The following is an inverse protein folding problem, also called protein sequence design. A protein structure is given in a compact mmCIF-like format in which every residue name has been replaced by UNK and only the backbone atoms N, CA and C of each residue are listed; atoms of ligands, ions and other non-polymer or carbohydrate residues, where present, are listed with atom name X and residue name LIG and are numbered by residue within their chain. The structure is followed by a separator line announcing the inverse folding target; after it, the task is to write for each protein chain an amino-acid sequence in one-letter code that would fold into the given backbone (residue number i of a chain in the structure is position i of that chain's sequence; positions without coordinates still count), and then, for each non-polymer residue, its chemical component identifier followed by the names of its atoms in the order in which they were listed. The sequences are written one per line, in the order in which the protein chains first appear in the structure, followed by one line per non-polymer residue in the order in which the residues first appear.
data_IF_201980280406
#
_entry.id   IF_201980280406
#
_cell.length_a   1.000
_cell.length_b   1.000
_cell.length_c   1.000
_cell.angle_alpha   90.00
_cell.angle_beta   90.00
_cell.angle_gamma   90.00
#
_symmetry.space_group_name_H-M   'P 1'
#
loop_
_entity.id
_entity.type
_entity.pdbx_description
1 polymer ?
#
# COMPACT_ATOMS: atom_id res chain seq x y z
N UNK A 1 16.38 -33.25 7.93
CA UNK A 1 16.23 -31.76 9.02
C UNK A 1 14.98 -31.00 8.32
N UNK A 2 14.14 -31.20 9.33
CA UNK A 2 12.74 -30.13 9.36
C UNK A 2 12.48 -28.62 8.76
N UNK A 3 12.61 -28.47 8.03
CA UNK A 3 12.21 -27.14 7.42
C UNK A 3 11.45 -26.55 8.18
N UNK A 4 11.84 -25.57 8.99
CA UNK A 4 10.82 -24.19 9.57
C UNK A 4 10.16 -23.75 8.76
N UNK A 5 8.55 -23.90 9.18
CA UNK A 5 7.77 -22.53 8.35
C UNK A 5 8.41 -21.26 8.69
N UNK A 6 7.79 -20.60 7.88
CA UNK A 6 8.30 -19.12 7.57
C UNK A 6 7.86 -17.65 8.96
N UNK A 7 6.65 -19.02 10.05
CA UNK A 7 6.56 -18.51 10.77
C UNK A 7 7.06 -18.91 12.07
N UNK A 8 7.65 -19.97 12.09
CA UNK A 8 8.31 -20.17 13.41
C UNK A 8 9.76 -19.77 13.19
N UNK A 9 10.54 -19.52 11.91
CA UNK A 9 11.66 -18.77 12.10
C UNK A 9 11.48 -16.74 12.37
N UNK A 10 10.18 -16.16 11.98
CA UNK A 10 10.50 -15.21 12.42
C UNK A 10 10.07 -14.97 13.72
N UNK A 11 9.63 -16.05 14.62
CA UNK A 11 9.26 -16.23 16.19
C UNK A 11 10.21 -16.44 16.73
N UNK A 12 11.60 -17.13 15.89
CA UNK A 12 12.79 -17.17 16.70
C UNK A 12 13.52 -16.41 16.62
N UNK A 13 13.74 -15.16 15.25
CA UNK A 13 14.19 -14.02 15.34
C UNK A 13 13.35 -12.69 16.67
N UNK A 14 12.58 -13.26 16.62
CA UNK A 14 11.89 -12.00 17.83
C UNK A 14 12.26 -12.49 19.12
N UNK A 15 12.66 -13.63 19.65
CA UNK A 15 12.80 -13.78 20.71
C UNK A 15 14.12 -13.63 20.94
N UNK A 16 15.17 -13.98 19.80
CA UNK A 16 16.79 -13.67 19.85
C UNK A 16 16.70 -12.31 19.85
N UNK A 17 15.89 -11.43 19.55
CA UNK A 17 16.29 -9.42 19.69
C UNK A 17 15.52 -9.43 20.57
N UNK A 18 14.44 -10.15 21.72
CA UNK A 18 14.39 -9.92 23.08
C UNK A 18 15.42 -10.18 23.83
N UNK A 19 16.24 -11.66 23.85
CA UNK A 19 17.20 -12.22 24.69
C UNK A 19 17.93 -10.84 24.64
N UNK A 20 18.50 -10.47 23.60
CA UNK A 20 20.31 -9.54 22.89
C UNK A 20 19.97 -8.20 23.78
N UNK A 21 18.45 -7.61 24.01
CA UNK A 21 17.82 -6.32 23.57
C UNK A 21 18.38 -5.47 22.87
N UNK A 22 17.91 -6.10 21.32
CA UNK A 22 18.35 -5.70 19.86
C UNK A 22 16.81 -5.03 19.34
N UNK A 23 17.32 -3.95 18.61
CA UNK A 23 15.92 -3.67 18.12
C UNK A 23 15.36 -3.90 17.50
N UNK A 24 14.07 -4.44 16.84
CA UNK A 24 13.77 -5.04 15.78
C UNK A 24 13.70 -3.94 15.13
N UNK A 25 14.11 -4.05 14.10
CA UNK A 25 14.60 -3.15 12.43
C UNK A 25 13.16 -3.57 11.55
N UNK A 26 11.78 -2.48 11.61
CA UNK A 26 11.16 -2.97 10.45
C UNK A 26 11.63 -2.25 9.54
N UNK A 27 11.90 -3.36 8.51
CA UNK A 27 12.24 -2.30 7.13
C UNK A 27 11.08 -2.84 5.85
N UNK A 28 11.09 -1.88 5.09
CA UNK A 28 10.32 -2.51 3.55
C UNK A 28 9.81 -3.80 3.40
N UNK A 29 10.71 -4.65 3.54
CA UNK A 29 10.59 -6.10 3.10
C UNK A 29 9.53 -6.63 4.14
N UNK A 30 9.40 -6.18 5.34
CA UNK A 30 8.59 -7.19 6.31
C UNK A 30 7.67 -6.38 6.31
N UNK A 31 7.41 -5.28 5.34
CA UNK A 31 6.11 -4.53 5.29
C UNK A 31 5.29 -5.72 3.83
N UNK A 32 4.20 -6.63 3.51
CA UNK A 32 4.05 -7.58 2.58
C UNK A 32 3.50 -6.57 1.54
N UNK A 33 4.05 -5.14 1.35
CA UNK A 33 3.31 -3.43 0.34
C UNK A 33 4.28 -4.45 -1.02
N UNK A 34 3.79 -5.28 -1.57
CA UNK A 34 4.03 -5.17 -3.24
C UNK A 34 4.07 -4.12 -3.92
N UNK A 35 4.85 -3.72 -5.03
CA UNK A 35 4.41 -2.63 -5.91
C UNK A 35 3.67 -2.86 -6.69
N UNK A 36 2.43 -3.17 -6.15
CA UNK A 36 0.87 -3.85 -6.79
C UNK A 36 -0.08 -3.25 -6.18
N UNK A 37 0.24 -2.06 -5.33
CA UNK A 37 -0.55 -1.62 -4.11
C UNK A 37 -1.58 -0.90 -4.79
N UNK A 38 -3.18 -1.08 -4.66
CA UNK A 38 -4.03 -0.24 -4.95
C UNK A 38 -4.85 0.02 -4.02
N UNK A 39 -5.81 0.75 -4.54
CA UNK A 39 -7.13 1.04 -3.82
C UNK A 39 -7.66 -0.22 -2.73
N UNK A 40 -7.60 -1.37 -3.43
CA UNK A 40 -8.72 -2.19 -2.55
C UNK A 40 -7.06 -2.79 -1.15
N UNK A 41 -6.08 -2.93 -1.38
CA UNK A 41 -4.78 -3.39 -0.80
C UNK A 41 -5.14 -1.99 0.77
N UNK A 42 -5.06 -0.81 -0.09
CA UNK A 42 -4.64 0.10 0.81
C UNK A 42 -5.86 -0.09 1.88
N UNK A 43 -7.36 0.05 1.57
CA UNK A 43 -7.99 -0.08 2.19
C UNK A 43 -8.10 -1.14 3.43
N UNK A 44 -7.80 -2.73 2.67
CA UNK A 44 -7.81 -3.55 3.62
C UNK A 44 -6.51 -3.55 4.66
N UNK A 45 -5.41 -2.52 3.84
CA UNK A 45 -4.30 -2.58 5.23
C UNK A 45 -4.84 -1.36 6.46
N UNK A 46 -5.71 -0.33 6.29
CA UNK A 46 -6.12 0.26 7.14
C UNK A 46 -7.30 -0.40 8.15
N UNK A 47 -8.08 -1.29 7.44
CA UNK A 47 -8.95 -1.87 7.93
C UNK A 47 -8.53 -2.51 8.91
N UNK A 48 -7.45 -3.76 8.49
CA UNK A 48 -6.76 -4.69 9.39
C UNK A 48 -5.89 -4.02 10.72
N UNK A 49 -5.39 -2.71 10.36
CA UNK A 49 -4.91 -1.85 11.97
C UNK A 49 -5.65 -0.73 12.52
N UNK A 50 -7.42 -1.14 11.91
CA UNK A 50 -8.43 -0.34 12.39
C UNK A 50 -7.76 1.18 12.01
N UNK A 51 -6.92 1.74 11.17
CA UNK A 51 -6.38 2.56 10.77
C UNK A 51 -8.19 3.48 10.03
N UNK A 52 -9.04 4.13 11.03
CA UNK A 52 -9.85 5.46 10.49
C UNK A 52 -9.70 6.81 8.94
N UNK A 53 -10.23 6.85 8.28
CA UNK A 53 -10.13 7.27 7.41
C UNK A 53 -10.91 8.05 6.68
N UNK A 54 -11.27 9.32 5.91
CA UNK A 54 -12.17 9.33 5.34
C UNK A 54 -11.80 10.32 3.65
N UNK A 55 -13.00 9.06 2.52
CA UNK A 55 -12.45 9.97 1.16
C UNK A 55 -12.95 10.66 0.66
N UNK A 56 -12.30 11.56 0.10
CA UNK A 56 -13.08 12.41 -1.30
C UNK A 56 -13.73 11.51 -2.31
N UNK A 57 -12.94 10.95 -2.74
CA UNK A 57 -13.15 9.66 -4.01
C UNK A 57 -12.86 8.22 -3.64
N UNK A 58 -13.12 7.40 -4.52
CA UNK A 58 -12.92 5.58 -3.95
C UNK A 58 -11.96 5.20 -4.43
N UNK A 59 -10.76 5.76 -5.16
CA UNK A 59 -9.45 5.54 -5.96
C UNK A 59 -9.75 4.28 -7.22
N UNK A 60 -11.03 5.22 -8.03
CA UNK A 60 -10.95 4.49 -9.26
C UNK A 60 -9.35 4.34 -10.20
N UNK A 61 -9.57 5.72 -10.34
CA UNK A 61 -8.06 6.25 -11.02
C UNK A 61 -6.91 5.50 -10.77
N UNK A 62 -6.48 5.43 -9.37
CA UNK A 62 -5.81 4.49 -9.28
C UNK A 62 -5.79 2.95 -9.42
N UNK A 63 -6.43 2.23 -9.40
CA UNK A 63 -6.69 1.25 -10.16
C UNK A 63 -6.59 1.45 -11.60
N UNK A 64 -7.13 2.26 -12.15
CA UNK A 64 -7.00 2.22 -13.80
C UNK A 64 -5.52 2.39 -14.10
N UNK A 65 -4.65 3.23 -13.08
CA UNK A 65 -3.33 3.88 -13.17
C UNK A 65 -2.27 2.29 -13.24
N UNK A 66 -2.53 1.61 -12.04
CA UNK A 66 -2.02 0.47 -11.80
C UNK A 66 -2.43 -0.40 -12.94
N UNK A 67 -3.30 -1.06 -13.19
CA UNK A 67 -3.61 -1.36 -14.71
C UNK A 67 -2.73 -1.25 -15.98
N UNK A 68 -2.87 -0.07 -16.41
CA UNK A 68 -2.22 0.76 -17.29
C UNK A 68 -0.42 0.38 -17.36
N UNK A 69 0.04 0.63 -16.08
CA UNK A 69 1.28 0.70 -16.02
C UNK A 69 1.55 -0.88 -16.24
N UNK A 70 0.82 -1.68 -15.83
CA UNK A 70 1.36 -3.37 -15.54
C UNK A 70 1.24 -4.07 -17.04
N UNK A 71 0.01 -3.73 -17.48
CA UNK A 71 -0.40 -4.00 -19.31
C UNK A 71 1.25 -3.25 -19.98
N UNK A 72 1.58 -2.03 -19.88
CA UNK A 72 2.70 -1.71 -20.37
C UNK A 72 4.07 -2.03 -20.27
N UNK A 73 4.31 -2.66 -19.10
CA UNK A 73 5.50 -3.14 -18.46
C UNK A 73 5.40 -4.79 -18.89
N UNK A 74 4.15 -5.29 -19.00
CA UNK A 74 4.26 -6.87 -19.58
C UNK A 74 4.35 -6.88 -20.65
N UNK A 75 4.03 -5.56 -21.75
CA UNK A 75 4.15 -5.50 -22.78
C UNK A 75 2.56 -5.63 -23.95
N UNK A 76 1.79 -6.11 -22.84
CA UNK A 76 0.08 -6.53 -23.32
C UNK A 76 -0.55 -5.30 -24.55
N UNK A 77 0.08 -4.20 -24.12
CA UNK A 77 -0.57 -2.87 -24.56
C UNK A 77 1.01 -1.78 -25.15
N UNK A 78 0.91 -0.94 -26.24
CA UNK A 78 1.55 -0.26 -26.45
C UNK A 78 1.34 1.02 -25.57
N UNK A 79 2.20 2.67 -25.57
CA UNK A 79 1.77 3.34 -24.85
C UNK A 79 0.78 3.86 -25.68
N UNK A 80 0.98 3.86 -27.68
CA UNK A 80 0.04 4.20 -28.20
C UNK A 80 -1.14 3.93 -28.20
N UNK A 81 -1.70 2.54 -27.79
CA UNK A 81 -2.94 2.10 -28.05
C UNK A 81 -2.94 2.49 -26.47
N UNK A 82 -2.65 2.16 -25.25
CA UNK A 82 -2.65 2.62 -24.10
C UNK A 82 -3.57 4.10 -23.25
N UNK A 83 -2.96 5.48 -24.49
CA UNK A 83 -3.48 6.69 -24.89
C UNK A 83 -4.18 7.10 -25.64
N UNK A 84 -4.63 6.36 -26.44
CA UNK A 84 -5.00 6.74 -27.76
C UNK A 84 -6.87 7.19 -27.42
N UNK A 85 -7.33 6.76 -26.27
CA UNK A 85 -8.22 6.76 -26.31
C UNK A 85 -8.69 7.82 -24.82
N UNK A 86 -7.13 8.65 -24.46
CA UNK A 86 -7.51 9.47 -23.39
C UNK A 86 -7.07 11.08 -23.70
N UNK A 87 -7.67 12.16 -23.17
CA UNK A 87 -7.38 13.14 -23.22
C UNK A 87 -6.43 13.64 -22.12
N UNK A 88 -5.72 15.10 -22.88
CA UNK A 88 -4.99 15.40 -21.48
C UNK A 88 -5.72 16.20 -20.34
N UNK A 89 -7.39 16.45 -20.52
CA UNK A 89 -8.06 16.30 -19.52
C UNK A 89 -8.30 15.14 -18.94
N UNK A 90 -8.63 14.29 -19.19
CA UNK A 90 -8.51 12.90 -18.62
C UNK A 90 -7.08 12.18 -17.68
N UNK A 91 -6.07 12.42 -18.39
CA UNK A 91 -4.86 12.52 -17.54
C UNK A 91 -4.98 13.36 -16.62
N UNK A 92 -5.70 14.69 -16.53
CA UNK A 92 -4.73 15.54 -15.35
C UNK A 92 -5.93 15.36 -14.24
N UNK A 93 -6.97 14.63 -14.61
CA UNK A 93 -8.03 14.35 -13.90
C UNK A 93 -7.79 13.11 -13.23
N UNK A 94 -7.37 11.95 -13.66
CA UNK A 94 -6.56 10.96 -13.06
C UNK A 94 -5.34 10.95 -12.20
N UNK A 95 -4.76 11.98 -12.43
CA UNK A 95 -3.56 12.42 -11.44
C UNK A 95 -4.28 13.17 -10.29
N UNK A 96 -5.09 14.16 -10.67
CA UNK A 96 -5.64 14.91 -9.40
C UNK A 96 -6.14 13.79 -8.24
N UNK A 97 -7.24 12.46 -8.56
CA UNK A 97 -8.40 11.91 -8.57
C UNK A 97 -7.06 10.67 -7.19
N UNK A 98 -6.24 10.55 -7.71
CA UNK A 98 -4.98 9.68 -7.32
C UNK A 98 -4.36 10.21 -6.45
N UNK A 99 -4.35 11.89 -6.66
CA UNK A 99 -3.52 12.51 -5.65
C UNK A 99 -4.26 12.66 -4.30
N UNK A 100 -5.74 12.97 -4.22
CA UNK A 100 -6.53 13.50 -3.39
C UNK A 100 -6.67 11.53 -2.84
N UNK A 101 -7.03 11.11 -3.72
CA UNK A 101 -7.03 9.36 -2.72
C UNK A 101 -6.22 8.74 -1.84
N UNK A 102 -4.24 9.35 -2.18
CA UNK A 102 -3.71 8.89 -1.37
C UNK A 102 -3.17 10.15 -0.12
N UNK A 103 -3.57 11.45 -0.42
CA UNK A 103 -3.55 12.26 0.56
C UNK A 103 -4.56 12.26 1.90
N UNK A 104 -5.62 11.90 1.65
CA UNK A 104 -6.91 11.26 2.33
C UNK A 104 -6.26 10.07 3.02
N UNK A 105 -5.51 9.03 2.26
CA UNK A 105 -5.23 8.04 3.42
C UNK A 105 -4.00 8.45 4.29
N UNK A 106 -3.24 8.89 3.84
CA UNK A 106 -2.07 9.27 4.76
C UNK A 106 -2.57 10.24 5.72
N UNK A 107 -3.71 11.51 5.60
CA UNK A 107 -4.36 12.06 6.91
C UNK A 107 -4.98 11.23 7.70
N UNK A 108 -5.87 9.97 7.16
CA UNK A 108 -5.91 9.06 8.16
C UNK A 108 -5.16 8.69 8.97
N UNK A 109 -3.55 7.88 8.53
CA UNK A 109 -2.75 7.52 8.92
C UNK A 109 -1.92 8.19 9.66
N UNK A 110 -1.85 9.65 9.82
CA UNK A 110 -1.22 10.97 10.67
C UNK A 110 -2.08 11.06 11.57
N UNK A 111 -3.37 10.87 11.32
CA UNK A 111 -4.13 10.65 12.93
C UNK A 111 -4.39 9.76 13.63
N UNK A 112 -4.33 8.86 12.99
CA UNK A 112 -3.87 8.18 14.02
C UNK A 112 -2.70 7.29 14.88
N UNK A 113 -1.90 7.81 13.85
CA UNK A 113 -0.35 7.98 14.54
C UNK A 113 -0.26 9.07 15.68
N UNK A 114 -1.05 10.02 15.16
CA UNK A 114 -0.23 11.58 16.11
C UNK A 114 -1.66 11.36 17.58
N UNK A 115 -2.92 10.71 17.33
CA UNK A 115 -3.82 10.15 18.41
C UNK A 115 -3.08 9.31 19.53
N UNK A 116 -1.88 8.76 18.87
CA UNK A 116 -1.69 7.21 19.67
C UNK A 116 -2.38 5.89 19.49
N UNK A 117 -3.32 5.66 18.26
CA UNK A 117 -4.45 4.95 18.72
C UNK A 117 -4.31 3.80 18.63
N UNK A 118 -2.92 3.18 18.06
CA UNK A 118 -2.57 2.04 18.28
C UNK A 118 -2.20 1.78 19.80
N UNK A 119 -2.04 1.94 20.62
CA UNK A 119 -1.96 2.23 22.02
C UNK A 119 -3.38 1.81 22.40
N UNK A 120 -4.75 1.84 22.30
CA UNK A 120 -5.93 1.87 22.32
C UNK A 120 -6.49 0.34 21.97
N UNK A 121 -5.84 0.09 20.76
CA UNK A 121 -6.45 -1.05 19.90
C UNK A 121 -5.53 -2.73 20.26
#
# INVERSE_FOLDING_TARGET
MLERSAYENRIQLIIESIITNSPIVLTKKTLDISGNLDAKKIKAICDKHRIRYTLQNKGVSLEKVKNFRNDLAHGDVSFSECARDLTIDDLETIKDEVLIFLDDILQGMKRYYDGKLYKIS
#
